data_IF_612651153564
#
_entry.id   IF_612651153564
#
_cell.length_a   1.000
_cell.length_b   1.000
_cell.length_c   1.000
_cell.angle_alpha   90.00
_cell.angle_beta   90.00
_cell.angle_gamma   90.00
#
_symmetry.space_group_name_H-M   'P 1'
#
loop_
_entity.id
_entity.type
_entity.pdbx_description
1 polymer ?
#
# COMPACT_ATOMS: atom_id res chain seq x y z
N UNK A 1 3.85 7.25 6.81
CA UNK A 1 3.41 7.17 5.68
C UNK A 1 2.54 5.84 5.21
N UNK A 2 1.44 5.92 5.14
CA UNK A 2 0.52 4.80 5.16
C UNK A 2 0.56 3.61 3.74
N UNK A 3 -0.38 2.82 4.43
CA UNK A 3 -0.12 1.91 3.15
C UNK A 3 -0.22 2.08 1.55
N UNK A 4 -1.52 3.01 1.30
CA UNK A 4 -2.39 3.34 0.03
C UNK A 4 -1.42 4.64 -0.19
N UNK A 5 -0.45 5.14 0.30
CA UNK A 5 0.41 5.90 -0.07
C UNK A 5 1.87 5.23 -0.96
N UNK A 6 1.95 3.93 -0.27
CA UNK A 6 2.91 3.07 -0.70
C UNK A 6 2.37 2.59 -1.87
N UNK A 7 1.55 2.16 -2.05
CA UNK A 7 0.77 1.40 -2.70
C UNK A 7 0.70 2.89 -4.50
N UNK A 8 -0.11 3.77 -4.06
CA UNK A 8 -0.01 4.93 -5.15
C UNK A 8 1.57 4.85 -5.32
N UNK A 9 2.53 4.94 -4.60
CA UNK A 9 3.75 5.06 -5.56
C UNK A 9 4.13 3.87 -6.04
N UNK A 10 3.91 2.65 -6.00
CA UNK A 10 4.42 2.09 -6.48
C UNK A 10 3.78 1.68 -7.83
N UNK A 11 2.80 2.16 -8.04
CA UNK A 11 1.85 2.28 -8.80
C UNK A 11 2.02 3.18 -10.12
N UNK A 12 2.70 4.37 -9.70
CA UNK A 12 2.58 5.54 -10.70
C UNK A 12 4.34 4.68 -11.03
N UNK A 13 5.43 4.40 -10.04
CA UNK A 13 6.52 3.54 -10.55
C UNK A 13 6.93 2.52 -11.55
N UNK A 14 5.41 1.65 -11.24
CA UNK A 14 5.70 0.81 -12.34
C UNK A 14 4.92 0.97 -13.53
N UNK A 15 4.28 1.88 -13.65
CA UNK A 15 3.18 2.24 -14.78
C UNK A 15 2.07 1.58 -14.77
N UNK A 16 1.62 0.98 -13.23
CA UNK A 16 0.38 0.03 -13.32
C UNK A 16 -0.97 0.81 -13.61
N UNK A 17 -1.97 0.37 -14.38
CA UNK A 17 -3.16 1.05 -14.26
C UNK A 17 -3.84 0.31 -13.10
N UNK A 18 -4.93 0.98 -12.06
CA UNK A 18 -5.80 0.93 -11.28
C UNK A 18 -6.87 -0.06 -12.06
N UNK A 19 -7.08 0.10 -13.23
CA UNK A 19 -7.73 -0.83 -14.56
C UNK A 19 -7.79 -2.16 -14.23
N UNK A 20 -6.30 -2.75 -14.48
CA UNK A 20 -5.01 -3.75 -14.65
C UNK A 20 -5.74 -4.65 -13.05
N UNK A 21 -5.11 -3.92 -12.21
CA UNK A 21 -5.45 -4.78 -10.92
C UNK A 21 -6.67 -5.37 -10.82
N UNK A 22 -8.00 -4.56 -11.01
CA UNK A 22 -8.87 -4.54 -10.74
C UNK A 22 -9.83 -5.67 -11.45
N UNK A 23 -8.91 -5.69 -13.04
CA UNK A 23 -9.11 -7.17 -13.58
C UNK A 23 -8.89 -8.59 -13.00
N UNK A 24 -7.58 -8.54 -12.25
CA UNK A 24 -6.89 -9.49 -11.58
C UNK A 24 -7.10 -10.00 -10.54
N UNK A 25 -8.07 -9.03 -9.60
CA UNK A 25 -8.50 -9.07 -8.15
C UNK A 25 -10.11 -9.34 -8.15
N UNK A 26 -10.79 -8.58 -9.00
CA UNK A 26 -12.37 -8.67 -9.20
C UNK A 26 -12.59 -7.63 -8.13
N UNK A 27 -11.69 -6.79 -7.40
CA UNK A 27 -11.94 -5.98 -7.11
C UNK A 27 -12.22 -4.78 -8.18
N UNK A 28 -14.23 -3.89 -7.36
CA UNK A 28 -14.40 -2.83 -8.57
C UNK A 28 -13.12 -1.41 -8.59
N UNK A 29 -12.84 -1.21 -9.56
CA UNK A 29 -11.94 -0.30 -9.83
C UNK A 29 -12.00 1.21 -9.15
N UNK A 30 -13.42 2.13 -9.17
CA UNK A 30 -13.50 2.99 -8.32
C UNK A 30 -13.23 2.95 -6.92
N UNK A 31 -13.25 1.46 -6.39
CA UNK A 31 -12.73 1.04 -4.71
C UNK A 31 -11.18 1.47 -4.76
N UNK A 32 -10.79 0.56 -5.78
CA UNK A 32 -8.72 0.64 -5.54
C UNK A 32 -9.27 2.36 -5.97
N UNK A 33 -9.73 2.98 -6.96
CA UNK A 33 -9.06 4.46 -6.97
C UNK A 33 -9.23 5.49 -5.76
N UNK A 34 -10.78 4.81 -4.71
CA UNK A 34 -11.01 5.89 -3.61
C UNK A 34 -9.61 5.12 -2.25
N UNK A 35 -9.23 4.25 -2.23
CA UNK A 35 -8.22 3.68 -1.51
C UNK A 35 -7.12 4.70 -1.47
N UNK A 36 -6.43 4.24 -2.72
CA UNK A 36 -5.09 5.16 -3.25
C UNK A 36 -4.94 6.61 -2.99
N UNK A 37 -6.25 7.27 -3.77
CA UNK A 37 -6.73 8.76 -3.60
C UNK A 37 -6.89 9.16 -2.16
N UNK A 38 -6.49 8.24 -1.05
CA UNK A 38 -7.47 8.84 0.35
C UNK A 38 -8.56 9.23 0.54
N UNK A 39 -9.60 9.45 -0.52
CA UNK A 39 -10.96 9.78 -0.47
C UNK A 39 -11.60 8.90 0.81
N UNK A 40 -11.24 7.89 1.22
CA UNK A 40 -11.92 6.93 1.72
C UNK A 40 -11.15 5.82 2.88
N UNK A 41 -10.46 6.27 3.59
CA UNK A 41 -9.25 5.57 4.42
C UNK A 41 -9.66 4.42 5.20
N UNK A 42 -11.09 4.39 5.42
CA UNK A 42 -12.11 2.95 5.92
C UNK A 42 -12.37 1.86 4.67
N UNK A 43 -12.17 2.69 3.60
CA UNK A 43 -13.11 1.34 2.43
C UNK A 43 -11.80 0.40 2.13
N UNK A 44 -11.13 -0.26 2.46
CA UNK A 44 -10.06 -1.37 2.13
C UNK A 44 -9.73 -1.87 3.74
N UNK A 45 -10.07 -3.08 3.73
CA UNK A 45 -9.53 -3.83 4.78
C UNK A 45 -8.42 -4.67 4.34
N UNK A 46 -7.17 -4.62 5.85
CA UNK A 46 -6.27 -5.80 4.93
C UNK A 46 -6.31 -6.38 4.47
N UNK A 47 -7.47 -7.91 4.30
CA UNK A 47 -7.38 -9.05 3.47
C UNK A 47 -7.53 -8.25 1.86
N UNK A 48 -8.23 -7.49 1.67
CA UNK A 48 -8.45 -6.55 0.11
C UNK A 48 -6.93 -6.15 0.14
N UNK A 49 -6.59 -5.11 0.55
CA UNK A 49 -5.00 -4.70 0.58
C UNK A 49 -4.25 -5.77 0.25
N UNK A 50 -4.03 -7.37 1.01
CA UNK A 50 -3.05 -7.98 0.25
C UNK A 50 -3.36 -8.89 -0.89
N UNK A 51 -5.04 -9.00 -1.36
CA UNK A 51 -4.95 -9.36 -2.51
C UNK A 51 -4.50 -8.03 -3.76
N UNK A 52 -4.94 -6.72 -2.88
CA UNK A 52 -3.99 -5.67 -4.49
C UNK A 52 -2.90 -5.55 -4.41
N UNK A 53 -2.53 -5.79 -3.33
CA UNK A 53 -0.21 -6.11 -3.78
C UNK A 53 -0.08 -7.21 -4.26
N UNK A 54 -1.05 -8.72 -3.88
CA UNK A 54 -0.44 -10.05 -4.75
C UNK A 54 -0.83 -9.63 -6.29
N UNK A 55 -1.71 -8.85 -6.88
CA UNK A 55 -1.81 -8.69 -7.96
C UNK A 55 -0.85 -7.76 -8.55
N UNK A 56 0.21 -7.01 -8.51
CA UNK A 56 1.17 -6.58 -8.66
C UNK A 56 2.42 -7.61 -9.78
N UNK A 57 3.15 -7.18 -10.40
CA UNK A 57 4.39 -7.55 -10.59
C UNK A 57 5.46 -8.38 -9.62
N UNK A 58 6.13 -9.40 -9.47
CA UNK A 58 6.83 -9.61 -8.20
C UNK A 58 7.64 -8.50 -8.01
N UNK A 59 8.47 -7.66 -8.53
CA UNK A 59 9.30 -6.54 -8.56
C UNK A 59 8.75 -5.52 -7.51
N UNK A 60 7.44 -4.96 -7.91
CA UNK A 60 6.94 -4.22 -7.50
C UNK A 60 6.13 -4.62 -5.89
N UNK A 61 5.61 -6.26 -6.42
CA UNK A 61 5.37 -7.02 -4.93
C UNK A 61 6.17 -6.81 -3.92
N UNK A 62 7.28 -6.96 -4.21
CA UNK A 62 8.74 -7.03 -2.83
C UNK A 62 8.94 -5.34 -2.59
N UNK A 63 9.13 -4.63 -3.36
CA UNK A 63 9.22 -3.54 -3.04
C UNK A 63 8.26 -2.79 -2.16
N UNK A 64 7.24 -3.08 -2.20
CA UNK A 64 5.75 -2.50 -1.85
C UNK A 64 6.65 -3.45 -0.28
N UNK A 65 6.28 -4.25 0.13
CA UNK A 65 6.44 -4.64 1.46
C UNK A 65 8.29 -4.16 2.22
N UNK A 66 8.78 -4.35 1.22
CA UNK A 66 10.25 -3.25 1.76
C UNK A 66 9.83 -1.80 2.28
N UNK A 67 9.59 -1.51 1.77
CA UNK A 67 8.55 0.52 1.93
C UNK A 67 7.88 0.37 3.67
N UNK A 68 6.90 -0.76 3.17
CA UNK A 68 5.84 -1.27 4.74
C UNK A 68 7.22 -1.46 5.81
N UNK A 69 8.05 -2.22 5.44
CA UNK A 69 8.71 -2.90 6.90
C UNK A 69 9.97 -1.63 7.23
N UNK A 70 10.59 -0.89 6.15
CA UNK A 70 11.19 0.08 6.28
C UNK A 70 10.24 1.20 7.50
N UNK A 71 9.04 1.60 7.16
CA UNK A 71 8.03 2.57 7.41
C UNK A 71 8.03 1.76 9.37
N UNK A 72 7.90 0.95 9.28
CA UNK A 72 7.84 0.21 10.42
C UNK A 72 8.87 0.57 11.62
N UNK A 73 10.33 -0.14 11.14
CA UNK A 73 11.41 0.39 11.97
C UNK A 73 11.61 1.44 12.21
N UNK A 74 11.08 2.67 11.31
CA UNK A 74 11.73 4.17 11.54
C UNK A 74 10.65 4.79 12.66
N UNK A 75 9.57 4.05 12.50
CA UNK A 75 8.39 4.57 13.75
C UNK A 75 8.78 3.66 15.20
N UNK A 76 9.27 2.80 15.23
CA UNK A 76 10.00 1.85 16.14
C UNK A 76 11.15 2.76 17.28
N UNK A 77 11.90 2.86 15.94
CA UNK A 77 13.23 3.56 16.71
C UNK A 77 12.88 5.08 17.12
N UNK A 78 11.80 5.29 16.63
CA UNK A 78 11.19 6.69 17.59
C UNK A 78 10.90 6.75 18.74
N UNK A 79 10.31 5.72 19.19
CA UNK A 79 9.80 5.98 20.62
C UNK A 79 10.28 5.32 21.31
N UNK A 80 11.92 4.21 21.37
CA UNK A 80 12.80 4.40 22.39
C UNK A 80 13.61 5.12 22.77
N UNK A 81 13.58 6.37 21.79
CA UNK A 81 13.78 7.65 22.68
C UNK A 81 13.15 8.79 23.32
N UNK A 82 12.14 8.15 23.46
CA UNK A 82 11.28 9.34 24.59
C UNK A 82 10.92 8.76 25.82
N UNK A 83 11.43 7.63 26.31
CA UNK A 83 11.19 6.99 27.36
C UNK A 83 12.06 7.19 28.34
N UNK A 84 13.10 8.11 28.15
CA UNK A 84 14.30 8.27 28.56
C UNK A 84 14.45 9.68 29.56
N UNK A 85 13.35 10.36 30.13
CA UNK A 85 13.65 11.45 30.97
C UNK A 85 12.70 11.08 32.25
#
# INVERSE_FOLDING_TARGET
MEPQDILRQILDKYGIKEIEIARRTGINQTRISRYINRRDKKDIQVGTLCRLVNALPVEAYFEFWTQMALVKVKTEDKEEVCLAE
#
